data_IF_958482794646
#
_entry.id   IF_958482794646
#
_cell.length_a   1.000
_cell.length_b   1.000
_cell.length_c   1.000
_cell.angle_alpha   90.00
_cell.angle_beta   90.00
_cell.angle_gamma   90.00
#
_symmetry.space_group_name_H-M   'P 1'
#
loop_
_entity.id
_entity.type
_entity.pdbx_description
1 polymer ?
#
# COMPACT_ATOMS: atom_id res chain seq x y z
N UNK A 1 -13.87 -14.81 -1.96
CA UNK A 1 -12.95 -14.15 -1.74
C UNK A 1 -11.92 -13.35 -2.03
N UNK A 2 -10.54 -13.11 -1.48
CA UNK A 2 -10.36 -11.69 -1.64
C UNK A 2 -8.85 -12.76 -3.02
N UNK A 3 -8.71 -11.84 -3.48
CA UNK A 3 -7.78 -11.69 -4.29
C UNK A 3 -6.12 -11.28 -4.19
N UNK A 4 -6.54 -10.39 -3.37
CA UNK A 4 -5.13 -9.84 -2.91
C UNK A 4 -5.35 -10.10 -1.20
N UNK A 5 -3.83 -9.74 -0.98
CA UNK A 5 -3.33 -9.80 0.92
C UNK A 5 -2.67 -8.25 1.53
N UNK A 6 -3.18 -8.27 2.72
CA UNK A 6 -2.12 -7.40 3.44
C UNK A 6 -0.85 -7.61 2.87
N UNK A 7 -0.23 -6.33 2.52
CA UNK A 7 1.76 -6.11 2.53
C UNK A 7 1.98 -6.67 1.43
N UNK A 8 0.85 -6.84 0.05
CA UNK A 8 0.97 -6.72 -1.52
C UNK A 8 1.37 -5.57 -1.72
N UNK A 9 3.00 -5.45 -2.34
CA UNK A 9 2.92 -4.05 -3.17
C UNK A 9 2.84 -4.04 -4.75
N UNK A 10 2.68 -3.02 -4.86
CA UNK A 10 2.40 -2.35 -6.50
C UNK A 10 2.83 -1.22 -6.64
N UNK A 11 3.23 -1.08 -7.99
CA UNK A 11 3.67 0.01 -8.73
C UNK A 11 2.67 1.14 -8.99
N UNK A 12 2.33 2.03 -7.86
CA UNK A 12 1.34 3.30 -8.44
C UNK A 12 1.74 3.90 -9.96
N UNK A 13 3.08 4.15 -9.57
CA UNK A 13 3.58 5.18 -10.66
C UNK A 13 4.96 4.59 -10.56
N UNK A 14 5.78 5.48 -11.97
CA UNK A 14 7.10 4.86 -11.75
C UNK A 14 8.13 5.87 -10.73
N UNK A 15 7.66 6.43 -10.49
CA UNK A 15 7.93 7.21 -8.60
C UNK A 15 7.17 6.44 -7.52
N UNK A 16 6.44 5.83 -7.50
CA UNK A 16 5.59 5.67 -6.41
C UNK A 16 5.47 4.36 -6.20
N UNK A 17 5.26 4.00 -4.80
CA UNK A 17 4.77 2.55 -4.86
C UNK A 17 3.42 3.23 -3.55
N UNK A 18 2.76 1.74 -3.55
CA UNK A 18 1.81 1.83 -2.80
C UNK A 18 1.98 -0.04 -2.08
N UNK A 19 0.68 0.26 -0.80
CA UNK A 19 0.35 -1.60 -0.72
C UNK A 19 -0.67 -1.50 0.31
N UNK A 20 -1.59 -2.96 -0.08
CA UNK A 20 -2.55 -2.95 1.03
C UNK A 20 -2.01 -3.53 2.44
N UNK A 21 -2.81 -2.05 3.24
CA UNK A 21 -2.64 -2.17 4.47
C UNK A 21 -4.19 -2.26 5.34
N UNK A 22 -5.41 -2.97 4.63
CA UNK A 22 -6.34 -3.01 5.24
C UNK A 22 -7.41 -3.68 3.89
N UNK A 23 -8.83 -4.04 4.73
CA UNK A 23 -9.72 -4.62 3.68
C UNK A 23 -10.62 -3.84 3.76
N UNK A 24 -11.96 -3.59 2.66
CA UNK A 24 -12.87 -2.89 3.01
C UNK A 24 -14.02 -3.44 3.13
N UNK A 25 -15.24 -3.31 3.44
CA UNK A 25 -16.30 -4.12 3.75
C UNK A 25 -16.67 -5.61 2.47
N UNK A 26 -16.93 -5.13 1.07
CA UNK A 26 -16.63 -5.63 0.33
C UNK A 26 -15.35 -7.00 0.20
N UNK A 27 -15.64 -7.93 -0.38
CA UNK A 27 -14.40 -8.86 -0.70
C UNK A 27 -13.88 -8.32 -1.62
N UNK A 28 -14.03 -7.31 -2.44
CA UNK A 28 -12.82 -7.09 -3.94
C UNK A 28 -12.88 -5.10 -3.40
N UNK A 29 -12.93 -4.62 -2.00
CA UNK A 29 -12.03 -3.76 -1.79
C UNK A 29 -11.55 -3.62 -0.85
N UNK A 30 -10.04 -3.13 -0.95
CA UNK A 30 -8.91 -2.72 -0.21
C UNK A 30 -8.34 -1.57 0.65
N UNK A 31 -7.92 -1.26 1.27
CA UNK A 31 -7.35 -0.16 1.84
C UNK A 31 -5.78 -0.16 1.17
N UNK A 32 -5.61 0.88 0.79
CA UNK A 32 -4.27 1.12 -0.25
C UNK A 32 -3.78 2.43 0.46
N UNK A 33 -2.21 1.93 0.90
CA UNK A 33 -1.53 3.15 1.45
C UNK A 33 -0.80 3.58 -0.07
N UNK A 34 -0.20 5.19 -0.28
CA UNK A 34 0.33 5.09 -1.70
C UNK A 34 1.42 6.01 -1.10
N UNK A 35 2.43 5.91 -1.48
CA UNK A 35 3.70 6.65 -1.41
C UNK A 35 3.87 7.86 -2.23
N UNK A 36 4.13 9.12 -1.52
CA UNK A 36 3.69 10.45 -2.03
C UNK A 36 4.88 10.83 -2.98
N UNK A 37 4.22 11.32 -3.73
CA UNK A 37 5.45 11.57 -5.41
C UNK A 37 6.82 12.45 -5.22
N UNK A 38 6.65 13.11 -4.10
CA UNK A 38 7.71 14.53 -4.21
C UNK A 38 8.80 14.21 -2.84
N UNK A 39 8.10 12.99 -2.41
CA UNK A 39 8.96 12.79 -1.12
C UNK A 39 8.74 14.36 0.15
N UNK A 40 7.97 14.80 -0.30
CA UNK A 40 7.93 15.94 0.60
C UNK A 40 6.57 15.79 1.60
N UNK A 41 6.76 16.15 3.04
CA UNK A 41 5.76 16.12 3.97
C UNK A 41 5.59 14.90 4.14
N UNK A 42 4.30 14.22 4.74
CA UNK A 42 3.17 13.48 4.97
C UNK A 42 4.41 12.53 5.78
N UNK A 43 5.45 12.51 6.29
CA UNK A 43 6.41 11.54 6.93
C UNK A 43 5.32 10.12 7.79
N UNK A 44 6.23 9.23 7.85
CA UNK A 44 5.29 7.97 8.37
C UNK A 44 4.88 8.43 10.03
N UNK A 45 6.23 9.51 9.88
CA UNK A 45 6.13 9.54 11.68
C UNK A 45 4.43 10.35 12.44
N UNK A 46 3.64 10.76 11.18
CA UNK A 46 2.40 11.37 11.21
C UNK A 46 1.62 10.34 11.56
N UNK A 47 1.37 9.12 10.58
CA UNK A 47 0.54 8.27 10.94
C UNK A 47 0.12 7.91 11.91
N UNK A 48 0.85 7.68 13.04
CA UNK A 48 1.11 7.09 14.67
C UNK A 48 1.53 5.27 14.19
N UNK A 49 1.23 4.61 15.74
CA UNK A 49 1.79 3.79 15.66
C UNK A 49 0.77 2.30 15.93
N UNK A 50 0.28 1.95 14.48
CA UNK A 50 -0.49 1.34 14.42
C UNK A 50 -0.18 -0.28 13.87
N UNK A 51 -1.37 -0.92 13.21
CA UNK A 51 -0.58 -1.80 12.39
C UNK A 51 -0.40 -1.91 11.09
N UNK A 52 -1.50 -0.66 10.48
CA UNK A 52 -1.23 -0.09 9.01
C UNK A 52 -0.03 0.47 9.10
N UNK A 53 0.61 1.11 10.18
CA UNK A 53 2.16 1.93 10.03
C UNK A 53 3.38 1.00 9.82
N UNK A 54 3.04 -0.18 11.20
CA UNK A 54 3.96 -1.27 10.25
C UNK A 54 3.79 -1.92 9.49
N UNK A 55 2.99 -2.12 8.69
CA UNK A 55 2.93 -2.55 7.53
C UNK A 55 2.99 -2.01 6.47
N UNK A 56 3.43 -0.45 6.52
CA UNK A 56 3.46 0.70 5.05
C UNK A 56 5.18 0.48 5.38
N UNK A 57 5.81 0.70 6.57
CA UNK A 57 7.05 0.49 6.77
C UNK A 57 7.62 -0.54 6.34
N UNK A 58 6.89 -1.83 6.80
CA UNK A 58 7.64 -3.27 5.99
C UNK A 58 7.24 -3.00 4.55
N UNK A 59 6.31 -2.32 3.45
CA UNK A 59 6.29 -2.44 2.25
C UNK A 59 7.46 -1.24 1.83
N UNK A 60 7.98 -0.47 2.46
CA UNK A 60 9.17 0.22 2.10
C UNK A 60 8.81 1.88 1.65
N UNK A 61 7.63 2.30 2.07
CA UNK A 61 7.21 3.39 2.10
C UNK A 61 7.65 4.17 2.37
N UNK A 62 8.30 5.47 2.02
CA UNK A 62 8.79 6.24 2.56
C UNK A 62 8.10 7.70 3.11
N UNK A 63 7.44 8.21 2.41
CA UNK A 63 6.88 9.41 2.68
C UNK A 63 5.63 9.03 2.05
N UNK A 64 4.38 9.68 2.85
CA UNK A 64 3.00 9.40 2.50
C UNK A 64 2.30 10.97 2.38
N UNK A 65 0.89 10.82 1.98
CA UNK A 65 -0.07 12.20 1.60
C UNK A 65 -0.44 12.71 2.98
N UNK A 66 -1.33 13.44 3.35
CA UNK A 66 -1.67 13.79 4.63
C UNK A 66 -2.81 13.17 4.75
N UNK A 67 -3.13 12.44 3.79
CA UNK A 67 -4.31 11.31 4.16
C UNK A 67 -4.06 10.29 2.30
N UNK A 68 -2.96 9.35 3.19
CA UNK A 68 -2.88 8.37 2.53
C UNK A 68 -3.41 7.16 2.20
N UNK A 69 -4.46 6.99 2.37
CA UNK A 69 -5.32 5.67 2.45
C UNK A 69 -6.49 6.07 1.19
N UNK A 70 -6.72 4.91 0.21
CA UNK A 70 -7.84 5.07 -0.30
C UNK A 70 -8.37 3.86 -0.42
N UNK A 71 -9.54 3.52 -0.64
CA UNK A 71 -10.37 2.42 -0.83
C UNK A 71 -10.18 2.22 -2.09
N UNK A 72 -9.48 1.10 -2.74
CA UNK A 72 -9.72 1.02 -4.06
C UNK A 72 -10.46 -0.71 -4.36
N UNK A 73 -10.70 -1.49 -5.52
CA UNK A 73 -11.19 -2.20 -5.82
C UNK A 73 -10.31 -3.58 -6.78
N UNK A 74 -10.51 -4.59 -6.67
CA UNK A 74 -10.02 -5.48 -7.52
C UNK A 74 -9.31 -4.95 -9.10
N UNK A 75 -10.03 -4.20 -9.73
CA UNK A 75 -10.19 -4.14 -10.99
C UNK A 75 -8.73 -3.34 -10.84
N UNK A 76 -8.37 -2.27 -10.16
CA UNK A 76 -8.07 -1.35 -10.08
C UNK A 76 -6.93 -1.70 -9.80
N UNK A 77 -6.56 -2.48 -8.87
CA UNK A 77 -5.47 -2.92 -8.28
C UNK A 77 -4.89 -4.17 -9.74
N UNK A 78 -5.40 -4.76 -10.28
CA UNK A 78 -5.42 -5.50 -11.09
C UNK A 78 -4.70 -4.53 -12.70
N UNK A 79 -5.30 -3.72 -12.97
CA UNK A 79 -4.01 -2.84 -13.68
C UNK A 79 -2.75 -2.68 -13.15
N UNK A 80 -2.11 -2.22 -11.71
CA UNK A 80 -1.25 -2.33 -11.21
C UNK A 80 0.31 -3.36 -11.53
N UNK A 81 1.26 -3.06 -11.57
CA UNK A 81 2.52 -3.72 -11.60
C UNK A 81 2.33 -4.32 -9.95
N UNK A 82 2.80 -5.42 -10.25
CA UNK A 82 3.25 -6.18 -8.66
C UNK A 82 4.30 -6.07 -8.39
N UNK A 83 5.12 -5.96 -7.26
CA UNK A 83 5.97 -5.43 -6.84
C UNK A 83 6.50 -6.74 -5.88
N UNK A 84 7.71 -7.38 -5.83
CA UNK A 84 8.21 -8.64 -5.36
C UNK A 84 8.96 -7.88 -4.07
N UNK A 85 8.49 -8.52 -3.08
CA UNK A 85 9.19 -8.04 -1.85
C UNK A 85 10.90 -8.88 -1.15
N UNK A 86 11.50 -8.50 -1.21
CA UNK A 86 12.88 -9.15 -1.20
C UNK A 86 13.37 -10.09 -0.10
N UNK A 87 12.64 -9.64 1.02
CA UNK A 87 12.27 -10.63 1.99
C UNK A 87 11.62 -11.73 2.10
N UNK A 88 10.91 -11.57 1.40
CA UNK A 88 9.54 -12.59 1.31
C UNK A 88 9.22 -13.08 -0.23
N UNK A 89 9.59 -13.53 -0.36
CA UNK A 89 9.31 -14.12 -2.22
C UNK A 89 7.85 -14.83 -1.96
N UNK A 90 7.47 -15.21 -1.09
CA UNK A 90 6.06 -15.95 -1.37
C UNK A 90 5.19 -15.24 -1.38
N UNK A 91 4.74 -13.49 -1.47
CA UNK A 91 3.41 -12.99 -1.40
C UNK A 91 2.95 -13.26 -3.14
N UNK A 92 3.63 -13.53 -3.74
CA UNK A 92 3.64 -13.73 -5.91
C UNK A 92 4.15 -14.51 -6.19
#
# INVERSE_FOLDING_TARGET
MRKFKIGQIFKYSDYQKCCIVGYGELDNCYLLAIEKYTGHNGSLNRIGRNKAFDIIKSCGLKYLYERPFWFVDDDMLETLEKVRRKENNLLW
#
